data_IF_775299065755
#
_entry.id   IF_775299065755
#
_cell.length_a   1.000
_cell.length_b   1.000
_cell.length_c   1.000
_cell.angle_alpha   90.00
_cell.angle_beta   90.00
_cell.angle_gamma   90.00
#
_symmetry.space_group_name_H-M   'P 1'
#
loop_
_entity.id
_entity.type
_entity.pdbx_description
1 polymer ?
#
# COMPACT_ATOMS: atom_id res chain seq x y z
N UNK A 1 14.02 37.30 -34.29
CA UNK A 1 14.18 36.63 -35.58
C UNK A 1 13.39 37.37 -36.73
N UNK A 2 14.30 37.71 -37.78
CA UNK A 2 13.25 38.82 -38.84
C UNK A 2 13.35 37.24 -40.16
N UNK A 3 12.02 37.13 -40.32
CA UNK A 3 11.86 35.95 -41.11
C UNK A 3 11.80 36.49 -42.41
N UNK A 4 12.83 35.74 -43.60
CA UNK A 4 13.19 36.16 -44.84
C UNK A 4 12.07 35.34 -45.91
N UNK A 5 11.58 35.88 -46.40
CA UNK A 5 10.11 35.78 -47.90
C UNK A 5 10.67 35.72 -49.05
N UNK A 6 12.34 36.20 -49.39
CA UNK A 6 13.12 36.30 -50.64
C UNK A 6 12.40 35.17 -51.80
N UNK A 7 12.40 33.88 -51.29
CA UNK A 7 11.66 32.86 -52.15
C UNK A 7 10.91 32.75 -52.75
N UNK A 8 9.37 33.37 -52.23
CA UNK A 8 8.52 33.39 -52.69
C UNK A 8 7.91 34.52 -53.78
N UNK A 9 8.08 33.94 -55.21
CA UNK A 9 8.24 34.51 -56.17
C UNK A 9 6.51 33.97 -57.37
N UNK A 10 6.32 32.97 -56.73
CA UNK A 10 4.90 32.44 -57.27
C UNK A 10 3.67 32.19 -57.03
N UNK A 11 2.47 32.26 -57.33
CA UNK A 11 1.24 31.74 -56.42
C UNK A 11 1.69 30.23 -56.12
N UNK A 12 2.32 29.50 -56.84
CA UNK A 12 2.19 27.69 -56.10
C UNK A 12 3.38 28.15 -55.18
N UNK A 13 4.56 28.66 -55.40
CA UNK A 13 5.41 29.06 -53.60
C UNK A 13 4.64 29.53 -52.60
N UNK A 14 3.60 29.72 -53.30
CA UNK A 14 2.76 30.34 -51.86
C UNK A 14 1.73 29.30 -51.38
N UNK A 15 1.45 28.86 -52.24
CA UNK A 15 0.58 27.75 -52.01
C UNK A 15 1.71 26.65 -50.91
N UNK A 16 2.56 26.22 -51.68
CA UNK A 16 3.35 25.55 -51.34
C UNK A 16 3.89 25.69 -49.60
N UNK A 17 4.22 27.03 -49.56
CA UNK A 17 4.51 27.34 -48.37
C UNK A 17 3.17 27.35 -46.79
N UNK A 18 2.31 28.00 -47.56
CA UNK A 18 1.10 27.16 -46.91
C UNK A 18 0.85 26.00 -46.11
N UNK A 19 0.71 25.23 -47.19
CA UNK A 19 0.94 23.79 -46.85
C UNK A 19 1.97 23.51 -46.27
N UNK A 20 3.54 23.70 -45.99
CA UNK A 20 4.63 23.52 -45.34
C UNK A 20 4.25 24.06 -43.87
N UNK A 21 3.96 25.33 -43.68
CA UNK A 21 3.59 26.28 -42.41
C UNK A 21 2.28 25.44 -41.96
N UNK A 22 1.39 24.71 -42.44
CA UNK A 22 0.40 24.17 -41.90
C UNK A 22 1.05 23.11 -40.94
N UNK A 23 1.82 22.15 -41.76
CA UNK A 23 2.19 20.67 -41.39
C UNK A 23 2.93 20.95 -40.03
N UNK A 24 4.14 21.95 -40.28
CA UNK A 24 5.08 22.55 -39.24
C UNK A 24 3.98 22.58 -37.99
N UNK A 25 3.40 23.60 -38.18
CA UNK A 25 2.37 24.07 -37.23
C UNK A 25 1.84 22.78 -36.49
N UNK A 26 1.21 21.73 -37.00
CA UNK A 26 0.98 20.84 -36.58
C UNK A 26 1.53 19.62 -36.16
N UNK A 27 2.73 19.58 -36.22
CA UNK A 27 3.98 18.93 -36.26
C UNK A 27 4.23 19.45 -34.66
N UNK A 28 4.56 20.62 -34.39
CA UNK A 28 4.82 21.35 -33.54
C UNK A 28 3.72 21.61 -32.14
N UNK A 29 2.47 21.61 -32.58
CA UNK A 29 1.37 21.11 -31.54
C UNK A 29 1.62 19.84 -31.02
N UNK A 30 2.16 18.67 -31.45
CA UNK A 30 2.29 17.49 -31.39
C UNK A 30 2.92 17.34 -30.34
N UNK A 31 4.67 17.81 -30.81
CA UNK A 31 5.63 18.10 -29.47
C UNK A 31 5.26 18.73 -28.67
N UNK A 32 4.69 19.72 -28.71
CA UNK A 32 4.32 20.53 -27.20
C UNK A 32 3.11 19.64 -26.14
N UNK A 33 2.45 19.01 -27.14
CA UNK A 33 1.37 18.07 -26.18
C UNK A 33 2.17 16.86 -25.34
N UNK A 34 2.87 16.39 -26.29
CA UNK A 34 3.96 15.39 -25.70
C UNK A 34 5.01 15.64 -24.96
N UNK A 35 5.41 16.81 -24.91
CA UNK A 35 6.58 17.54 -23.67
C UNK A 35 5.61 18.11 -22.62
N UNK A 36 3.92 18.85 -22.88
CA UNK A 36 3.53 19.12 -21.90
C UNK A 36 3.50 17.97 -20.57
N UNK A 37 2.63 16.68 -21.60
CA UNK A 37 2.67 15.36 -20.90
C UNK A 37 3.49 14.86 -19.81
N UNK A 38 4.86 15.00 -20.55
CA UNK A 38 6.16 14.72 -19.74
C UNK A 38 6.58 15.62 -18.34
N UNK A 39 6.37 16.67 -19.08
CA UNK A 39 6.51 17.87 -17.95
C UNK A 39 5.58 17.45 -16.49
N UNK A 40 4.26 17.07 -17.16
CA UNK A 40 3.66 17.35 -16.01
C UNK A 40 3.81 15.81 -15.51
N UNK A 41 4.12 14.82 -15.99
CA UNK A 41 4.33 13.67 -15.35
C UNK A 41 5.44 13.73 -14.70
N UNK A 42 6.77 14.30 -14.49
CA UNK A 42 7.50 14.58 -13.76
C UNK A 42 7.22 15.75 -12.40
N UNK A 43 6.25 16.64 -12.52
CA UNK A 43 5.97 17.60 -11.30
C UNK A 43 4.56 16.69 -11.01
N UNK A 44 3.84 15.56 -11.79
CA UNK A 44 3.33 15.07 -10.37
C UNK A 44 3.18 14.71 -9.29
N UNK A 45 2.56 15.32 -8.41
CA UNK A 45 2.19 14.74 -7.12
C UNK A 45 2.68 13.83 -6.50
N UNK A 46 1.91 12.31 -6.91
CA UNK A 46 2.26 11.83 -7.62
C UNK A 46 3.52 10.66 -7.35
N UNK A 47 4.23 10.83 -8.65
CA UNK A 47 5.82 11.13 -8.97
C UNK A 47 6.62 11.33 -7.66
N UNK A 48 6.84 12.75 -7.14
CA UNK A 48 7.49 13.24 -5.76
C UNK A 48 6.92 12.05 -5.10
N UNK A 49 5.89 12.00 -4.36
CA UNK A 49 5.96 10.80 -3.54
C UNK A 49 6.29 9.76 -3.62
N UNK A 50 6.11 8.95 -4.99
CA UNK A 50 6.97 7.63 -5.10
C UNK A 50 8.35 7.61 -5.21
N UNK A 51 9.16 9.04 -5.33
CA UNK A 51 10.35 8.94 -4.72
C UNK A 51 10.84 8.70 -2.92
N UNK A 52 9.80 8.90 -2.50
CA UNK A 52 9.70 8.92 -0.99
C UNK A 52 9.02 7.50 0.03
N UNK A 53 8.18 6.93 -1.48
CA UNK A 53 7.36 5.83 -0.79
C UNK A 53 8.49 4.59 -1.07
N UNK A 54 9.55 4.70 -1.56
CA UNK A 54 10.52 3.81 -1.25
C UNK A 54 10.67 3.45 0.13
N UNK A 55 11.63 2.35 0.50
CA UNK A 55 11.22 1.55 1.86
C UNK A 55 12.49 1.98 2.61
N UNK A 56 13.98 2.43 1.53
CA UNK A 56 14.88 3.28 1.96
C UNK A 56 14.38 5.06 2.02
N UNK A 57 13.43 5.16 1.58
CA UNK A 57 13.34 6.48 1.39
C UNK A 57 12.12 6.83 2.97
N UNK A 58 11.16 5.86 3.30
CA UNK A 58 10.85 6.28 4.64
C UNK A 58 11.72 5.96 5.74
N UNK A 59 12.89 4.48 5.35
CA UNK A 59 13.66 4.53 6.68
C UNK A 59 14.06 5.85 7.12
N UNK A 60 15.20 6.90 5.82
CA UNK A 60 15.46 7.60 6.19
C UNK A 60 14.83 9.37 6.52
N UNK A 61 13.51 8.87 6.23
CA UNK A 61 12.61 9.80 6.82
C UNK A 61 12.51 9.85 7.78
N UNK A 62 12.04 8.52 8.92
CA UNK A 62 11.90 7.92 10.17
C UNK A 62 12.82 8.42 11.04
N UNK A 63 14.13 8.09 10.71
CA UNK A 63 15.69 8.42 11.24
C UNK A 63 15.16 9.84 12.04
N UNK A 64 14.71 11.02 10.76
CA UNK A 64 14.85 12.42 11.43
C UNK A 64 13.53 12.61 11.84
N UNK A 65 12.63 11.66 11.54
CA UNK A 65 11.24 12.72 12.06
C UNK A 65 9.80 11.83 13.11
N UNK A 66 10.69 10.76 13.28
CA UNK A 66 10.06 9.92 14.17
C UNK A 66 8.32 9.04 13.33
N UNK A 67 8.11 10.24 12.33
CA UNK A 67 6.77 9.81 11.24
C UNK A 67 6.39 8.53 10.75
N UNK A 68 7.60 7.49 10.69
CA UNK A 68 7.03 6.07 10.65
C UNK A 68 6.12 5.35 11.43
N UNK A 69 7.01 5.48 12.96
CA UNK A 69 6.88 4.91 14.09
C UNK A 69 5.31 5.96 14.77
N UNK A 70 4.63 6.96 14.25
CA UNK A 70 3.72 7.72 14.36
C UNK A 70 2.33 7.06 13.48
N UNK A 71 2.58 6.92 12.09
CA UNK A 71 1.73 6.37 11.28
C UNK A 71 1.75 4.84 11.65
N UNK A 72 2.50 4.13 12.31
CA UNK A 72 2.24 2.76 12.52
C UNK A 72 1.58 1.97 13.86
N UNK A 73 2.06 3.16 14.70
CA UNK A 73 1.31 2.95 15.74
C UNK A 73 0.02 3.30 15.96
N UNK A 74 -0.31 4.20 14.94
CA UNK A 74 -2.18 4.13 14.80
C UNK A 74 -2.95 2.69 13.60
N UNK A 75 -2.03 3.10 12.35
CA UNK A 75 -1.77 2.11 11.59
C UNK A 75 -1.95 0.48 11.64
N UNK A 76 -0.99 0.58 12.50
CA UNK A 76 -0.73 -1.08 13.04
C UNK A 76 -2.19 -2.01 13.98
N UNK A 77 -2.43 -1.17 15.03
CA UNK A 77 -3.52 -1.26 15.84
C UNK A 77 -4.85 -1.65 15.02
N UNK A 78 -5.24 -0.52 13.33
CA UNK A 78 -5.90 -0.87 12.80
C UNK A 78 -6.25 -2.19 11.93
N UNK A 79 -4.73 -2.16 11.24
CA UNK A 79 -4.60 -2.88 10.40
C UNK A 79 -5.24 -4.57 10.84
N UNK A 80 -4.63 -4.55 12.56
CA UNK A 80 -4.54 -6.06 13.10
C UNK A 80 -6.43 -5.89 13.87
N UNK A 81 -6.89 -5.22 13.95
CA UNK A 81 -8.59 -5.12 14.04
C UNK A 81 -8.82 -5.54 12.84
N UNK A 82 -8.72 -5.47 11.48
CA UNK A 82 -9.35 -5.75 10.35
C UNK A 82 -8.77 -7.30 9.65
N UNK A 83 -7.67 -7.11 10.52
CA UNK A 83 -6.82 -9.05 9.75
C UNK A 83 -7.26 -9.47 10.83
N UNK A 84 -6.19 -10.08 12.28
CA UNK A 84 -5.83 -10.51 13.12
C UNK A 84 -7.31 -11.05 13.94
N UNK A 85 -7.81 -9.55 14.62
CA UNK A 85 -8.92 -9.95 15.61
C UNK A 85 -10.26 -9.61 14.72
N UNK A 86 -10.49 -9.50 13.26
CA UNK A 86 -11.59 -9.45 12.39
C UNK A 86 -12.73 -10.10 13.25
N UNK A 87 -13.96 -8.72 12.96
CA UNK A 87 -15.11 -9.24 13.68
C UNK A 87 -15.14 -8.81 15.42
N UNK A 88 -14.36 -8.94 16.04
CA UNK A 88 -14.16 -9.37 17.39
C UNK A 88 -14.10 -7.53 18.05
N UNK A 89 -13.32 -6.49 17.17
CA UNK A 89 -13.36 -5.58 17.91
C UNK A 89 -12.44 -5.12 19.29
N UNK A 90 -11.54 -6.16 19.35
CA UNK A 90 -11.08 -6.02 20.89
C UNK A 90 -10.51 -4.82 21.00
N UNK A 91 -9.64 -4.39 20.27
CA UNK A 91 -8.40 -2.99 20.15
C UNK A 91 -9.20 -1.69 20.51
N UNK A 92 -9.87 -2.11 19.36
CA UNK A 92 -10.95 -0.82 19.73
C UNK A 92 -11.75 -0.85 21.13
N UNK A 93 -12.49 -1.50 21.59
CA UNK A 93 -13.05 -1.67 22.54
C UNK A 93 -11.80 -1.80 24.06
N UNK A 94 -11.23 -2.13 24.05
CA UNK A 94 -9.88 -1.95 24.95
C UNK A 94 -9.60 -0.79 25.15
N UNK A 95 -9.55 0.10 23.79
CA UNK A 95 -9.60 1.74 24.20
C UNK A 95 -10.44 2.36 24.40
N UNK A 96 -11.67 2.16 23.88
CA UNK A 96 -13.07 2.73 24.60
C UNK A 96 -12.83 2.19 26.15
N UNK A 97 -12.71 0.83 26.78
CA UNK A 97 -12.65 0.86 28.03
C UNK A 97 -11.49 1.62 28.45
N UNK A 98 -10.32 1.59 28.39
CA UNK A 98 -9.40 2.68 28.99
C UNK A 98 -9.73 4.22 28.63
N UNK A 99 -10.58 4.49 27.73
CA UNK A 99 -10.69 5.82 27.79
C UNK A 99 -11.80 5.99 28.88
N UNK A 100 -12.98 5.42 28.53
CA UNK A 100 -14.34 5.45 29.42
C UNK A 100 -14.16 4.83 30.75
N UNK A 101 -12.88 4.94 31.68
CA UNK A 101 -12.16 4.93 32.97
C UNK A 101 -13.18 3.66 33.59
N UNK A 102 -13.52 2.60 33.15
CA UNK A 102 -14.37 1.10 33.04
C UNK A 102 -13.50 0.56 33.94
N UNK A 103 -11.94 0.21 33.61
CA UNK A 103 -10.94 -0.76 34.27
C UNK A 103 -11.14 -0.48 35.60
N UNK A 104 -11.07 1.02 35.98
CA UNK A 104 -10.99 0.89 37.43
C UNK A 104 -11.37 0.30 38.81
N UNK A 105 -12.71 -0.14 38.06
CA UNK A 105 -13.75 -1.12 38.99
C UNK A 105 -13.46 -2.35 39.12
N UNK A 106 -12.87 -3.26 38.25
CA UNK A 106 -13.18 -4.59 38.03
C UNK A 106 -11.79 -5.27 37.83
N UNK A 107 -10.38 -4.85 38.07
CA UNK A 107 -9.13 -5.35 38.02
C UNK A 107 -9.04 -6.41 39.15
N UNK A 108 -9.79 -7.27 38.92
CA UNK A 108 -9.04 -8.93 39.25
C UNK A 108 -7.65 -9.20 38.80
N UNK A 109 -6.85 -9.75 39.74
CA UNK A 109 -5.82 -10.15 39.48
C UNK A 109 -5.30 -11.07 38.39
N UNK A 110 -6.79 -11.77 38.64
CA UNK A 110 -7.36 -13.51 38.29
C UNK A 110 -7.60 -13.32 36.04
N UNK A 111 -7.97 -11.91 35.72
CA UNK A 111 -8.31 -11.19 34.77
C UNK A 111 -6.95 -10.78 34.32
N UNK A 112 -6.01 -10.27 35.11
CA UNK A 112 -5.03 -9.45 34.20
C UNK A 112 -4.01 -10.72 33.93
N UNK A 113 -4.48 -11.88 34.48
CA UNK A 113 -3.51 -13.35 34.67
C UNK A 113 -3.32 -14.28 33.36
N UNK A 114 -4.89 -14.34 33.13
CA UNK A 114 -5.93 -14.73 31.99
C UNK A 114 -5.41 -14.12 30.70
N UNK A 115 -5.48 -12.63 30.76
CA UNK A 115 -5.12 -11.97 29.32
C UNK A 115 -3.80 -12.08 29.15
N UNK A 116 -2.85 -11.97 30.24
CA UNK A 116 -1.15 -11.96 29.71
C UNK A 116 -0.88 -13.43 29.52
N UNK A 117 -1.57 -14.68 30.07
CA UNK A 117 -1.66 -15.64 29.63
C UNK A 117 -2.20 -16.26 28.26
N UNK A 118 -3.42 -15.61 27.95
CA UNK A 118 -3.66 -15.42 26.44
C UNK A 118 -2.55 -14.51 25.35
N UNK A 119 -2.21 -13.57 25.56
CA UNK A 119 -1.59 -12.85 25.21
C UNK A 119 0.14 -13.73 24.40
N UNK A 120 0.44 -14.37 25.49
CA UNK A 120 1.65 -15.08 26.00
C UNK A 120 1.92 -16.73 24.66
N UNK A 121 0.46 -17.10 25.10
CA UNK A 121 -0.04 -17.98 24.14
C UNK A 121 -0.20 -17.67 22.67
N UNK A 122 -0.92 -17.05 22.45
CA UNK A 122 -0.72 -15.83 21.18
C UNK A 122 0.63 -15.53 20.15
N UNK A 123 1.27 -14.98 21.25
CA UNK A 123 3.01 -14.64 20.76
C UNK A 123 3.84 -15.79 20.89
N UNK A 124 3.80 -17.20 21.34
CA UNK A 124 4.32 -18.04 22.23
C UNK A 124 4.55 -18.97 21.48
N UNK A 125 2.94 -19.33 20.59
CA UNK A 125 3.14 -20.39 19.36
C UNK A 125 4.13 -20.71 18.16
N UNK A 126 5.31 -21.02 18.73
CA UNK A 126 6.29 -21.78 18.00
C UNK A 126 5.19 -22.88 17.53
N UNK A 127 4.80 -22.96 15.98
CA UNK A 127 3.86 -24.29 15.85
C UNK A 127 4.90 -25.66 15.21
N UNK A 128 4.79 -26.70 16.65
CA UNK A 128 5.24 -27.53 16.46
C UNK A 128 4.73 -27.95 15.39
N UNK A 129 5.14 -28.81 14.47
CA UNK A 129 4.52 -29.71 13.49
C UNK A 129 3.78 -30.63 14.23
N UNK A 130 2.84 -30.64 13.97
CA UNK A 130 2.11 -32.25 14.82
C UNK A 130 2.48 -33.62 13.52
N UNK A 131 3.35 -34.03 14.04
CA UNK A 131 3.79 -35.19 13.56
C UNK A 131 2.69 -36.10 13.42
N UNK A 132 2.42 -36.47 12.12
CA UNK A 132 1.07 -37.20 11.60
C UNK A 132 1.34 -38.44 12.33
N UNK A 133 0.71 -39.16 13.22
CA UNK A 133 0.77 -40.27 13.74
C UNK A 133 -0.05 -41.66 12.89
N UNK A 134 1.11 -42.50 12.53
CA UNK A 134 0.43 -43.35 11.40
C UNK A 134 -0.68 -43.72 12.03
N UNK A 135 -1.95 -43.52 11.46
CA UNK A 135 -3.25 -44.40 12.36
C UNK A 135 -2.98 -45.83 11.67
N UNK A 136 -2.97 -46.90 12.49
CA UNK A 136 -2.57 -48.36 12.13
C UNK A 136 -4.23 -48.79 11.47
N UNK A 137 -4.44 -48.38 10.76
CA UNK A 137 -6.13 -49.25 10.25
C UNK A 137 -6.16 -50.53 10.26
N UNK A 138 -6.28 -51.03 11.35
CA UNK A 138 -6.32 -52.61 11.75
C UNK A 138 -7.07 -53.35 10.83
N UNK A 139 -6.44 -54.57 10.41
CA UNK A 139 -7.67 -55.28 9.04
C UNK A 139 -8.96 -55.58 9.75
N UNK A 140 -9.89 -55.65 9.32
CA UNK A 140 -11.46 -55.65 9.74
C UNK A 140 -11.15 -56.77 9.88
N UNK A 141 -12.16 -57.86 10.60
CA UNK A 141 -12.63 -58.78 10.71
C UNK A 141 -13.26 -59.69 9.76
N UNK A 142 -12.93 -60.71 9.09
CA UNK A 142 -13.59 -61.76 8.33
C UNK A 142 -14.64 -62.51 8.92
N UNK A 143 -15.84 -61.85 8.87
CA UNK A 143 -17.10 -62.07 10.10
C UNK A 143 -18.09 -62.23 8.84
N UNK A 144 -17.96 -61.91 6.93
CA UNK A 144 -18.65 -62.36 6.50
C UNK A 144 -18.25 -63.27 5.40
N UNK A 145 -17.84 -64.08 5.54
CA UNK A 145 -18.20 -65.20 4.94
C UNK A 145 -18.16 -66.81 5.85
N UNK A 146 -19.70 -67.03 5.28
CA UNK A 146 -20.20 -68.48 5.34
C UNK A 146 -21.84 -68.22 5.94
#
# INVERSE_FOLDING_TARGET
>A
MKRNYSHINTLEDLHNEVHRLKVDYKRRGVLIKEDSKHYIKRFSIGNMFRKYATPNGLLKLDENTHITSKIMSIALPMLLNSTVFRGSGVITKAIGALVSGKLGKSLDAENLTGAFNMVKSLFGKKTKKKQVGFVDYGIPPDSETY
#
